data_IF_244727967269
#
_entry.id   IF_244727967269
#
_cell.length_a   1.000
_cell.length_b   1.000
_cell.length_c   1.000
_cell.angle_alpha   90.00
_cell.angle_beta   90.00
_cell.angle_gamma   90.00
#
_symmetry.space_group_name_H-M   'P 1'
#
loop_
_entity.id
_entity.type
_entity.pdbx_description
1 polymer ?
#
# COMPACT_ATOMS: atom_id res chain seq x y z
N UNK A 1 -6.74 -28.48 -11.52
CA UNK A 1 -5.17 -28.24 -10.19
C UNK A 1 -5.83 -27.30 -8.94
N UNK A 2 -5.62 -27.98 -8.07
CA UNK A 2 -5.86 -27.42 -6.22
C UNK A 2 -4.78 -26.29 -6.37
N UNK A 3 -5.02 -24.65 -6.79
CA UNK A 3 -4.24 -23.34 -5.79
C UNK A 3 -3.74 -24.14 -4.78
N UNK A 4 -2.37 -24.36 -4.30
CA UNK A 4 -1.89 -24.14 -3.21
C UNK A 4 -1.69 -22.92 -2.25
N UNK A 5 -2.62 -22.71 -1.69
CA UNK A 5 -2.87 -21.44 -1.25
C UNK A 5 -1.83 -20.79 -0.65
N UNK A 6 -0.85 -20.01 -0.99
CA UNK A 6 0.36 -19.52 0.46
C UNK A 6 -0.14 -19.00 1.00
N UNK A 7 0.20 -19.31 2.34
CA UNK A 7 0.18 -18.25 3.17
C UNK A 7 1.25 -17.23 3.27
N UNK A 8 0.80 -16.11 2.85
CA UNK A 8 1.62 -15.06 2.68
C UNK A 8 1.70 -14.17 4.10
N UNK A 9 3.12 -13.61 4.34
CA UNK A 9 2.81 -13.07 5.59
C UNK A 9 4.00 -11.45 5.37
N UNK A 10 3.28 -10.09 5.02
CA UNK A 10 3.71 -8.85 5.16
C UNK A 10 4.57 -8.60 6.24
N UNK A 11 5.81 -8.49 5.92
CA UNK A 11 6.62 -7.77 6.35
C UNK A 11 7.54 -6.53 6.05
N UNK A 12 7.38 -5.14 6.80
CA UNK A 12 7.51 -4.02 6.28
C UNK A 12 9.28 -4.50 6.37
N UNK A 13 10.29 -3.75 5.47
CA UNK A 13 11.89 -4.13 5.52
C UNK A 13 12.06 -2.63 5.74
N UNK A 14 12.62 -2.26 6.70
CA UNK A 14 13.42 -1.10 7.25
C UNK A 14 14.65 -0.46 6.49
N UNK A 15 15.31 -1.53 5.92
CA UNK A 15 16.46 -1.07 5.26
C UNK A 15 15.97 -0.52 3.48
N UNK A 16 14.73 -0.95 3.15
CA UNK A 16 13.78 -0.72 2.05
C UNK A 16 13.43 0.29 1.90
N UNK A 17 12.50 0.79 3.47
CA UNK A 17 11.21 1.39 2.94
C UNK A 17 9.97 0.75 3.27
N UNK A 18 9.89 -0.23 2.74
CA UNK A 18 8.89 -1.10 1.55
C UNK A 18 8.64 -2.15 2.35
N UNK A 19 7.05 -3.05 2.27
CA UNK A 19 6.68 -3.67 2.21
C UNK A 19 6.87 -5.26 1.43
N UNK A 20 7.44 -6.01 2.31
CA UNK A 20 7.74 -7.58 1.33
C UNK A 20 7.02 -8.63 2.03
N UNK A 21 6.75 -9.29 1.04
CA UNK A 21 6.11 -10.51 1.33
C UNK A 21 7.17 -11.13 1.66
N UNK A 22 7.04 -12.49 2.11
CA UNK A 22 7.08 -13.61 2.67
C UNK A 22 6.35 -14.59 2.81
N UNK A 23 6.90 -15.85 1.93
CA UNK A 23 6.09 -16.86 2.06
C UNK A 23 6.35 -17.80 3.39
N UNK A 24 4.85 -17.87 4.06
CA UNK A 24 4.82 -18.49 5.76
C UNK A 24 5.24 -19.96 5.74
N UNK A 25 5.14 -20.86 4.98
CA UNK A 25 5.19 -22.50 4.89
C UNK A 25 7.24 -22.39 4.51
N UNK A 26 7.68 -21.31 3.81
CA UNK A 26 8.91 -21.72 3.58
C UNK A 26 10.18 -20.56 4.32
N UNK A 27 9.85 -19.69 4.26
CA UNK A 27 10.45 -18.23 5.12
C UNK A 27 11.04 -17.64 4.10
N UNK A 28 10.92 -17.92 2.89
CA UNK A 28 11.45 -17.34 1.56
C UNK A 28 10.64 -15.68 1.49
N UNK A 29 11.26 -14.80 0.96
CA UNK A 29 10.49 -13.59 0.06
C UNK A 29 9.88 -14.12 -1.04
N UNK A 30 8.71 -13.94 -1.26
CA UNK A 30 8.05 -14.29 -2.23
C UNK A 30 8.23 -12.83 -3.17
N UNK A 31 8.80 -13.55 -4.41
CA UNK A 31 9.23 -12.37 -5.70
C UNK A 31 7.81 -11.40 -5.65
N UNK A 32 8.14 -10.28 -6.54
CA UNK A 32 7.25 -9.57 -6.74
C UNK A 32 6.38 -9.60 -7.98
N UNK A 33 6.34 -11.37 -8.36
CA UNK A 33 5.66 -11.39 -9.16
C UNK A 33 4.68 -12.35 -9.26
N UNK A 34 4.07 -12.31 -7.89
CA UNK A 34 3.04 -12.95 -6.82
C UNK A 34 2.01 -12.97 -6.36
N UNK A 35 1.42 -11.64 -6.88
CA UNK A 35 0.07 -11.64 -6.53
C UNK A 35 -0.70 -10.66 -7.61
N UNK A 36 -2.21 -10.77 -7.74
CA UNK A 36 -3.26 -10.84 -8.86
C UNK A 36 -2.94 -9.00 -9.21
N UNK A 37 -3.09 -8.79 -7.82
CA UNK A 37 -3.17 -6.97 -7.70
C UNK A 37 -1.71 -6.34 -8.68
N UNK A 38 -0.92 -6.98 -7.95
CA UNK A 38 0.33 -6.69 -8.77
C UNK A 38 0.61 -6.86 -9.82
N UNK A 39 0.29 -8.38 -10.63
CA UNK A 39 0.37 -8.60 -11.86
C UNK A 39 -0.77 -7.71 -13.07
N UNK A 40 -1.66 -7.06 -12.27
CA UNK A 40 -2.25 -5.96 -12.92
C UNK A 40 -1.75 -4.98 -12.96
N UNK A 41 -1.26 -4.32 -11.87
CA UNK A 41 -0.55 -2.95 -11.85
C UNK A 41 0.79 -3.34 -13.26
N UNK A 42 1.26 -3.95 -12.83
CA UNK A 42 2.26 -4.46 -13.85
C UNK A 42 1.80 -4.35 -15.58
N UNK A 43 0.79 -5.28 -15.78
CA UNK A 43 0.15 -4.58 -16.91
C UNK A 43 -0.30 -3.68 -17.09
N UNK A 44 -0.63 -2.49 -16.28
CA UNK A 44 -1.00 -1.06 -16.28
C UNK A 44 -0.04 -0.35 -16.85
N UNK A 45 1.25 -0.59 -16.63
CA UNK A 45 2.76 -0.05 -16.10
C UNK A 45 3.31 -0.48 -17.83
N UNK A 46 3.33 -1.48 -18.39
CA UNK A 46 3.37 -2.48 -19.44
C UNK A 46 2.71 -1.41 -20.43
N UNK A 47 1.29 -1.09 -20.52
CA UNK A 47 0.38 -0.46 -21.40
C UNK A 47 0.94 1.54 -21.42
N UNK A 48 1.73 1.63 -20.79
CA UNK A 48 2.60 3.00 -20.77
C UNK A 48 1.47 3.80 -19.94
N UNK A 49 0.75 3.40 -19.34
CA UNK A 49 -0.56 4.70 -18.08
C UNK A 49 -0.18 4.76 -16.65
N UNK A 50 0.60 5.75 -16.67
CA UNK A 50 1.00 6.38 -15.06
C UNK A 50 -0.16 7.27 -14.52
N UNK A 51 -0.99 7.45 -15.04
CA UNK A 51 -2.39 8.56 -14.70
C UNK A 51 -3.26 7.22 -14.01
N UNK A 52 -3.48 5.77 -14.61
CA UNK A 52 -4.14 4.85 -13.53
C UNK A 52 -3.46 4.04 -12.70
N UNK A 53 -1.70 4.28 -12.54
CA UNK A 53 -1.06 3.76 -11.76
C UNK A 53 -1.80 4.46 -10.29
N UNK A 54 -1.59 5.94 -10.72
CA UNK A 54 -1.68 7.29 -9.59
C UNK A 54 -3.08 6.94 -8.98
N UNK A 55 -4.33 7.30 -9.71
CA UNK A 55 -5.34 7.31 -9.51
C UNK A 55 -5.94 5.77 -8.70
N UNK A 56 -5.24 4.53 -9.22
CA UNK A 56 -4.97 2.99 -8.04
C UNK A 56 -4.85 3.34 -6.68
N UNK A 57 -3.37 4.26 -6.77
CA UNK A 57 -2.64 4.68 -5.55
C UNK A 57 -3.33 5.51 -4.75
N UNK A 58 -4.45 6.71 -5.25
CA UNK A 58 -5.15 7.54 -4.32
C UNK A 58 -6.27 6.93 -3.92
N UNK A 59 -6.78 5.62 -5.08
CA UNK A 59 -8.32 5.17 -4.70
C UNK A 59 -7.80 4.23 -3.40
N UNK A 60 -6.43 3.52 -3.20
CA UNK A 60 -6.44 2.67 -1.83
C UNK A 60 -6.07 3.58 -1.02
N UNK A 61 -4.90 4.74 -0.91
CA UNK A 61 -5.41 5.28 0.06
C UNK A 61 -6.22 6.02 0.97
N UNK A 62 -7.49 6.28 -0.28
CA UNK A 62 -8.55 6.65 0.90
C UNK A 62 -9.28 5.65 1.12
N UNK A 63 -9.30 4.35 1.26
CA UNK A 63 -9.78 3.28 1.55
C UNK A 63 -9.28 3.42 3.05
N UNK A 64 -8.31 4.01 3.56
CA UNK A 64 -7.19 3.73 4.77
C UNK A 64 -7.67 5.12 5.51
N UNK A 65 -7.86 6.24 5.13
CA UNK A 65 -8.12 7.18 5.46
C UNK A 65 -9.25 7.63 5.78
N UNK A 66 -9.55 7.51 7.03
CA UNK A 66 -10.66 7.68 8.11
C UNK A 66 -10.83 9.33 8.06
N UNK A 67 -9.71 10.47 8.66
CA UNK A 67 -9.66 11.09 8.82
C UNK A 67 -7.99 12.05 8.35
N UNK A 68 -8.22 12.43 7.44
CA UNK A 68 -6.92 13.27 6.53
C UNK A 68 -6.42 14.27 7.30
N UNK A 69 -4.94 14.12 7.61
CA UNK A 69 -4.64 15.06 8.40
C UNK A 69 -4.20 16.05 7.57
N UNK A 70 -3.54 17.09 7.24
CA UNK A 70 -3.60 18.28 6.48
C UNK A 70 -2.24 18.02 5.68
N UNK A 71 -1.29 17.59 6.33
CA UNK A 71 -0.23 16.86 5.30
C UNK A 71 -0.39 15.75 4.32
N UNK A 72 -1.18 14.49 4.78
CA UNK A 72 -2.06 13.77 3.60
C UNK A 72 -3.62 14.44 2.72
N UNK A 73 -3.66 15.38 3.44
CA UNK A 73 -4.40 16.11 2.57
C UNK A 73 -3.72 16.80 0.68
N UNK A 74 -2.80 17.59 1.59
CA UNK A 74 -1.68 18.34 0.50
C UNK A 74 -1.04 17.11 -0.34
N UNK A 75 -0.74 15.99 -0.05
CA UNK A 75 -0.21 14.89 -0.82
C UNK A 75 -0.91 14.10 -1.98
N UNK A 76 -2.23 14.25 -0.98
CA UNK A 76 -3.38 13.57 -2.02
C UNK A 76 -4.26 14.52 -2.66
N UNK A 77 -4.00 15.76 -2.65
CA UNK A 77 -4.83 16.60 -3.76
C UNK A 77 -3.39 16.78 -4.79
N UNK A 78 -2.26 17.20 -3.86
CA UNK A 78 -0.90 17.02 -5.38
C UNK A 78 -1.47 16.18 -6.56
N UNK A 79 -1.58 14.64 -5.62
CA UNK A 79 -1.64 13.61 -6.96
C UNK A 79 -2.79 13.63 -7.53
N UNK A 80 -4.09 13.92 -7.26
CA UNK A 80 -5.44 14.76 -7.77
C UNK A 80 -4.57 15.28 -8.85
N UNK A 81 -4.11 16.27 -8.77
CA UNK A 81 -3.63 17.18 -9.90
C UNK A 81 -2.75 16.47 -10.92
N UNK A 82 -2.12 15.61 -10.61
CA UNK A 82 -1.23 15.06 -11.40
C UNK A 82 -1.69 13.96 -12.38
N UNK A 83 -2.84 13.52 -11.95
CA UNK A 83 -4.19 12.54 -12.62
C UNK A 83 -4.63 13.39 -13.46
N UNK A 84 -4.77 14.73 -13.27
CA UNK A 84 -5.62 15.99 -13.84
C UNK A 84 -4.49 16.31 -15.23
N UNK A 85 -3.31 15.86 -15.00
CA UNK A 85 -2.04 16.72 -15.57
C UNK A 85 -1.93 17.95 -15.44
N UNK A 86 -2.28 18.47 -13.89
CA UNK A 86 -1.98 20.05 -14.09
C UNK A 86 -1.14 20.40 -12.58
N UNK A 87 0.04 19.26 -12.93
CA UNK A 87 1.30 19.67 -12.30
C UNK A 87 2.15 18.88 -12.42
N UNK A 88 3.71 19.30 -12.79
CA UNK A 88 4.82 18.66 -12.89
C UNK A 88 5.54 17.57 -12.38
N UNK A 89 5.82 16.51 -13.03
CA UNK A 89 6.83 15.54 -12.03
C UNK A 89 8.06 16.26 -11.23
N UNK A 90 8.59 17.41 -11.11
CA UNK A 90 9.47 17.89 -10.26
C UNK A 90 8.93 18.08 -9.03
N UNK A 91 7.18 19.18 -8.92
CA UNK A 91 6.64 19.31 -7.78
C UNK A 91 5.89 17.90 -7.08
N UNK A 92 6.02 16.38 -7.69
CA UNK A 92 5.53 15.46 -7.03
C UNK A 92 6.82 15.22 -6.19
N UNK A 93 8.09 15.13 -6.84
CA UNK A 93 9.06 14.17 -6.64
C UNK A 93 9.83 15.44 -5.14
N UNK A 94 9.80 16.59 -5.49
CA UNK A 94 10.05 17.58 -4.14
C UNK A 94 9.10 16.97 -2.70
N UNK A 95 7.75 16.97 -3.06
CA UNK A 95 7.19 16.71 -1.71
C UNK A 95 7.49 15.56 -1.31
N UNK A 96 7.69 14.38 -1.98
CA UNK A 96 8.12 13.35 -1.81
C UNK A 96 9.34 13.22 -1.07
N UNK A 97 10.37 13.70 -1.74
CA UNK A 97 11.54 13.88 -0.88
C UNK A 97 11.12 14.42 0.66
N UNK A 98 10.65 16.10 0.46
CA UNK A 98 10.58 16.61 1.75
C UNK A 98 9.53 15.64 2.77
N UNK A 99 8.80 14.95 2.22
CA UNK A 99 8.18 13.78 3.40
C UNK A 99 8.92 12.46 3.83
N UNK A 100 10.00 12.33 3.12
CA UNK A 100 11.12 11.16 3.62
C UNK A 100 11.33 10.89 5.02
N UNK A 101 11.70 12.16 5.69
CA UNK A 101 12.25 12.28 7.18
C UNK A 101 10.88 11.67 7.99
N UNK A 102 9.81 11.93 7.65
CA UNK A 102 8.37 11.54 8.16
C UNK A 102 7.33 10.64 7.79
N UNK A 103 8.29 10.14 6.67
CA UNK A 103 8.01 8.61 6.39
C UNK A 103 8.90 7.69 7.54
N UNK A 104 9.93 7.70 7.24
CA UNK A 104 10.97 6.96 8.50
C UNK A 104 10.36 7.00 9.91
N UNK A 105 10.05 8.36 10.11
CA UNK A 105 9.59 8.53 11.61
C UNK A 105 8.29 7.96 11.63
N UNK A 106 7.62 7.68 10.77
CA UNK A 106 6.32 7.02 10.83
C UNK A 106 6.05 5.65 10.82
N UNK A 107 6.85 4.73 10.15
CA UNK A 107 7.85 4.25 9.51
C UNK A 107 8.42 2.81 11.03
N UNK A 108 9.37 3.79 11.46
CA UNK A 108 10.15 3.32 13.11
C UNK A 108 9.44 3.27 13.83
N UNK A 109 8.45 4.82 13.70
CA UNK A 109 7.74 4.28 15.07
C UNK A 109 6.43 4.44 15.86
N UNK A 110 5.44 4.26 14.47
CA UNK A 110 4.32 4.31 14.18
C UNK A 110 3.99 2.47 13.70
N UNK A 111 4.83 2.23 12.85
CA UNK A 111 4.46 1.01 12.33
C UNK A 111 4.54 -0.03 13.40
N UNK A 112 6.37 0.06 13.92
CA UNK A 112 6.55 -1.10 15.04
C UNK A 112 5.51 -0.79 16.13
N UNK A 113 5.05 0.23 16.83
CA UNK A 113 4.09 0.60 18.00
C UNK A 113 2.52 0.04 17.32
N UNK A 114 2.21 -0.15 16.42
CA UNK A 114 0.75 -0.98 16.03
C UNK A 114 0.24 0.01 16.01
N UNK A 115 0.49 1.77 15.24
CA UNK A 115 -0.25 2.67 14.71
C UNK A 115 -1.13 2.69 14.28
N UNK A 116 -2.20 2.37 13.84
CA UNK A 116 -3.56 2.04 12.74
C UNK A 116 -3.46 3.49 11.55
N UNK A 117 -2.50 4.54 12.06
CA UNK A 117 -2.72 5.77 11.47
C UNK A 117 -1.34 5.96 10.31
N UNK A 118 -0.53 4.95 10.73
CA UNK A 118 0.79 5.16 9.94
C UNK A 118 0.61 4.03 8.80
N UNK A 119 -0.17 3.59 8.42
CA UNK A 119 -0.28 2.82 6.79
C UNK A 119 -1.21 3.93 5.85
N UNK A 120 -2.03 4.78 7.12
CA UNK A 120 -2.80 6.08 6.39
C UNK A 120 -1.73 6.71 5.77
N UNK A 121 -0.72 7.07 6.28
CA UNK A 121 0.35 8.37 6.07
C UNK A 121 1.23 7.98 4.59
N UNK A 122 1.60 6.60 5.50
CA UNK A 122 2.52 5.95 4.24
C UNK A 122 1.88 5.60 2.73
N UNK A 123 0.53 5.46 2.49
CA UNK A 123 -0.03 5.04 1.50
C UNK A 123 -0.44 6.24 0.65
N UNK A 124 -0.54 7.60 1.66
CA UNK A 124 -0.65 9.01 0.99
C UNK A 124 0.63 9.14 0.24
N UNK A 125 1.73 9.26 1.31
CA UNK A 125 2.86 9.72 0.10
C UNK A 125 2.88 8.92 -1.13
N UNK A 126 2.87 7.51 -1.09
CA UNK A 126 2.61 6.71 -2.14
C UNK A 126 1.92 6.93 -3.64
N UNK A 127 1.20 8.31 -3.40
CA UNK A 127 0.35 8.59 -4.24
C UNK A 127 0.97 9.13 -5.06
N UNK A 128 2.47 10.00 -4.36
CA UNK A 128 3.29 11.07 -5.22
C UNK A 128 4.24 10.47 -5.58
N UNK A 129 4.61 9.00 -5.38
CA UNK A 129 6.04 8.70 -5.98
C UNK A 129 6.49 8.79 -7.25
N UNK A 130 7.48 9.31 -7.36
CA UNK A 130 7.89 9.40 -8.53
C UNK A 130 8.26 8.34 -9.62
N UNK A 131 8.44 6.94 -9.02
CA UNK A 131 8.07 5.75 -9.96
C UNK A 131 6.61 5.41 -9.58
N UNK A 132 5.30 5.48 -10.57
CA UNK A 132 3.82 5.45 -10.33
C UNK A 132 3.95 3.79 -10.68
N UNK A 133 4.83 3.23 -10.68
CA UNK A 133 4.23 1.24 -10.21
C UNK A 133 4.53 1.00 -9.00
N UNK A 134 5.46 1.31 -8.76
CA UNK A 134 6.16 1.46 -7.13
C UNK A 134 4.97 1.85 -6.19
N UNK A 135 4.77 3.32 -6.30
CA UNK A 135 3.98 3.80 -5.53
C UNK A 135 2.23 3.12 -5.51
N UNK A 136 2.17 2.46 -6.79
CA UNK A 136 0.94 2.14 -6.66
C UNK A 136 0.72 0.55 -5.84
N UNK A 137 1.95 0.10 -6.02
CA UNK A 137 2.34 -1.48 -5.64
C UNK A 137 2.13 -1.14 -3.98
N UNK A 138 3.03 -0.05 -3.52
CA UNK A 138 2.87 0.16 -2.03
C UNK A 138 1.84 0.59 -1.41
N UNK A 139 0.72 1.44 -2.06
CA UNK A 139 -0.53 1.78 -2.01
C UNK A 139 -1.29 0.78 -1.27
N UNK A 140 -1.18 -0.08 -2.29
CA UNK A 140 -2.17 -1.78 -2.65
C UNK A 140 -1.73 -2.23 -1.03
N UNK A 141 -0.23 -2.40 -0.78
CA UNK A 141 0.41 -3.14 0.15
C UNK A 141 -0.40 -2.77 1.65
N UNK A 142 -0.33 -1.41 1.93
CA UNK A 142 -0.85 -0.47 2.98
C UNK A 142 -2.25 -0.94 3.31
N UNK A 143 -2.97 -0.57 2.31
CA UNK A 143 -4.42 -0.88 2.08
C UNK A 143 -4.64 -2.38 3.03
N UNK A 144 -3.65 -3.63 2.47
CA UNK A 144 -4.21 -4.54 3.06
C UNK A 144 -3.36 -4.92 4.53
N UNK A 145 -2.49 -4.13 4.62
CA UNK A 145 -1.68 -4.27 6.23
C UNK A 145 -2.67 -3.27 7.12
N UNK A 146 -3.22 -1.99 6.75
CA UNK A 146 -3.92 -1.43 7.85
C UNK A 146 -5.20 -2.06 7.99
N UNK A 147 -5.90 -3.27 6.63
CA UNK A 147 -7.00 -4.23 6.73
C UNK A 147 -6.87 -5.06 8.01
N UNK A 148 -5.57 -5.29 8.30
CA UNK A 148 -5.12 -6.29 8.95
C UNK A 148 -5.13 -6.07 10.53
N UNK A 149 -4.53 -4.67 10.57
CA UNK A 149 -4.58 -4.13 11.69
C UNK A 149 -5.83 -3.86 12.56
N UNK A 150 -6.84 -3.45 11.38
CA UNK A 150 -8.16 -3.07 11.81
C UNK A 150 -8.86 -3.96 12.52
N UNK A 151 -8.36 -5.86 12.16
CA UNK A 151 -8.96 -6.71 12.27
C UNK A 151 -8.86 -7.18 14.07
N UNK A 152 -7.50 -6.58 14.16
CA UNK A 152 -6.77 -7.25 15.47
C UNK A 152 -7.73 -6.46 16.57
N UNK A 153 -8.22 -5.73 17.14
CA UNK A 153 -9.47 -4.58 17.77
C UNK A 153 -9.24 -5.27 19.07
N UNK A 154 -9.69 -6.76 19.48
CA UNK A 154 -9.54 -7.22 20.62
C UNK A 154 -8.13 -7.63 21.14
N UNK A 155 -6.89 -7.64 20.68
CA UNK A 155 -5.74 -8.38 21.48
C UNK A 155 -4.68 -7.41 21.48
N UNK A 156 -4.56 -6.19 21.11
CA UNK A 156 -3.14 -5.21 21.32
C UNK A 156 -2.81 -4.44 22.24
N UNK A 157 -2.26 -5.48 23.18
CA UNK A 157 -1.39 -5.21 24.31
C UNK A 157 0.27 -5.71 24.16
N UNK A 158 0.38 -6.80 23.28
CA UNK A 158 1.39 -7.20 23.32
C UNK A 158 1.91 -7.53 22.09
N UNK A 159 2.17 -6.48 21.07
CA UNK A 159 2.52 -7.36 19.41
C UNK A 159 3.47 -6.59 19.27
N UNK A 160 4.44 -6.12 19.42
CA UNK A 160 5.20 -5.64 18.34
C UNK A 160 5.78 -6.13 17.49
N UNK A 161 5.10 -5.84 15.86
CA UNK A 161 5.56 -6.93 14.32
C UNK A 161 6.00 -7.52 14.60
N UNK A 162 6.50 -8.60 15.16
CA UNK A 162 7.00 -9.86 15.66
C UNK A 162 5.40 -10.77 15.72
N UNK A 163 4.91 -11.76 15.53
CA UNK A 163 3.98 -12.15 15.00
C UNK A 163 2.67 -11.82 15.04
N UNK A 164 1.99 -11.45 13.81
CA UNK A 164 0.68 -10.93 13.37
C UNK A 164 0.63 -12.87 12.75
N UNK A 165 0.28 -13.23 14.03
CA UNK A 165 -0.67 -14.74 14.11
C UNK A 165 -1.45 -14.88 12.93
N UNK A 166 -1.06 -15.23 11.97
CA UNK A 166 -1.94 -15.63 10.77
C UNK A 166 -3.42 -16.35 10.99
N UNK A 167 -4.19 -15.75 11.69
CA UNK A 167 -5.39 -15.97 12.03
C UNK A 167 -6.26 -14.82 11.86
N UNK A 168 -5.73 -13.53 12.37
CA UNK A 168 -6.81 -12.28 11.75
C UNK A 168 -7.40 -12.89 10.44
N UNK A 169 -8.42 -12.15 9.81
CA UNK A 169 -9.56 -13.37 9.20
C UNK A 169 -8.74 -13.35 7.40
N UNK A 170 -8.40 -14.43 7.46
CA UNK A 170 -8.29 -14.96 6.10
C UNK A 170 -9.49 -14.15 4.81
N UNK A 171 -10.57 -13.90 5.58
CA UNK A 171 -12.07 -13.51 5.00
C UNK A 171 -11.46 -11.99 4.39
N UNK A 172 -11.27 -10.95 5.19
CA UNK A 172 -11.17 -9.46 5.05
C UNK A 172 -10.17 -9.15 4.61
N UNK A 173 -8.35 -9.40 4.26
CA UNK A 173 -7.08 -9.54 3.25
C UNK A 173 -8.19 -9.52 2.02
N UNK A 174 -8.71 -11.24 1.28
CA UNK A 174 -9.39 -11.31 0.52
C UNK A 174 -10.28 -10.67 -0.06
N UNK A 175 -11.29 -9.60 0.86
CA UNK A 175 -12.40 -9.29 0.43
C UNK A 175 -11.49 -7.85 0.16
N UNK A 176 -10.05 -7.31 0.56
CA UNK A 176 -9.41 -6.05 0.41
C UNK A 176 -9.11 -6.70 -1.03
N UNK A 177 -8.20 -7.85 -1.39
CA UNK A 177 -7.84 -8.06 -2.87
C UNK A 177 -8.77 -8.16 -3.79
N UNK A 178 -9.87 -8.46 -3.67
CA UNK A 178 -11.29 -8.33 -4.15
C UNK A 178 -11.72 -6.92 -4.86
N UNK A 179 -11.62 -6.43 -3.82
CA UNK A 179 -11.78 -5.01 -3.92
C UNK A 179 -10.72 -3.94 -5.06
N UNK A 180 -10.04 -4.30 -4.68
CA UNK A 180 -8.80 -4.12 -5.52
C UNK A 180 -8.52 -4.24 -6.94
N UNK A 181 -8.70 -5.32 -6.98
CA UNK A 181 -9.19 -5.95 -8.41
C UNK A 181 -9.79 -5.78 -9.18
N UNK A 182 -11.23 -5.37 -8.49
CA UNK A 182 -12.10 -5.19 -9.46
C UNK A 182 -12.06 -3.67 -9.61
N UNK A 183 -11.75 -2.82 -9.09
CA UNK A 183 -11.48 -1.23 -9.24
C UNK A 183 -10.39 -0.89 -10.78
N UNK A 184 -8.78 -2.09 -10.22
CA UNK A 184 -8.61 -2.04 -11.25
C UNK A 184 -8.89 -2.26 -12.60
N UNK A 185 -9.60 -3.54 -12.42
CA UNK A 185 -10.65 -3.95 -13.85
C UNK A 185 -11.68 -2.62 -14.27
N UNK A 186 -12.22 -1.35 -13.14
CA UNK A 186 -12.92 -0.58 -13.71
C UNK A 186 -11.96 0.38 -14.36
N UNK A 187 -11.27 0.79 -13.68
CA UNK A 187 -9.98 1.66 -14.32
C UNK A 187 -9.54 1.31 -15.94
N UNK A 188 -9.47 -0.26 -15.89
CA UNK A 188 -8.85 -0.50 -17.28
C UNK A 188 -10.30 -0.66 -18.68
N UNK A 189 -11.48 -0.36 -18.40
CA UNK A 189 -12.27 -0.36 -18.86
C UNK A 189 -13.60 1.34 -19.16
N UNK A 190 -12.30 2.50 -18.36
CA UNK A 190 -12.60 3.55 -18.63
C UNK A 190 -12.55 4.27 -20.09
#
# INVERSE_FOLDING_TARGET
>A
MKHKKQDLIYIYDTEDHKIIVIDGETGNRVKEEDDQVTSLLKYLHEEDNPILLRRFAVWCARQINDELKPIQKKILDLAEKAIQQETEEKELRELYEETEGTAIATDTTGMMQGNKNAPAYLAARECINPDPLEGAIQAARFHRLWAEMKDTEEDLNDVALKEVKAEASKSNIQKVEQKQTNYLLDLMNE
#
